data_IF_567900034050
#
_entry.id   IF_567900034050
#
_cell.length_a   1.000
_cell.length_b   1.000
_cell.length_c   1.000
_cell.angle_alpha   90.00
_cell.angle_beta   90.00
_cell.angle_gamma   90.00
#
_symmetry.space_group_name_H-M   'P 1'
#
loop_
_entity.id
_entity.type
_entity.pdbx_description
1 polymer ?
#
# COMPACT_ATOMS: atom_id res chain seq x y z
N UNK A 1 14.17 -14.75 -1.11
CA UNK A 1 13.04 -13.91 -0.64
C UNK A 1 13.57 -12.51 -1.09
N UNK A 2 13.18 -11.49 -1.47
CA UNK A 2 13.29 -10.33 -1.60
C UNK A 2 13.72 -9.43 -0.56
N UNK A 3 14.41 -8.18 -0.53
CA UNK A 3 13.83 -7.42 1.05
C UNK A 3 12.52 -6.45 1.22
N UNK A 4 11.96 -6.49 0.08
CA UNK A 4 10.79 -6.28 -0.25
C UNK A 4 9.61 -7.10 0.09
N UNK A 5 9.52 -8.30 -0.01
CA UNK A 5 8.62 -9.32 0.25
C UNK A 5 9.01 -9.17 2.21
N UNK A 6 10.07 -8.83 2.51
CA UNK A 6 10.05 -8.99 4.12
C UNK A 6 9.43 -7.79 4.88
N UNK A 7 9.73 -6.31 3.62
CA UNK A 7 9.02 -5.18 4.15
C UNK A 7 7.35 -5.50 4.26
N UNK A 8 7.15 -5.60 3.08
CA UNK A 8 5.49 -6.13 3.14
C UNK A 8 4.93 -6.69 3.87
N UNK A 9 5.43 -8.15 4.41
CA UNK A 9 4.64 -8.71 5.44
C UNK A 9 5.15 -7.86 7.00
N UNK A 10 6.39 -7.61 7.22
CA UNK A 10 6.38 -6.53 8.24
C UNK A 10 5.22 -5.32 8.04
N UNK A 11 4.98 -4.66 7.36
CA UNK A 11 3.46 -3.79 7.40
C UNK A 11 2.68 -4.04 7.48
N UNK A 12 2.30 -4.83 7.01
CA UNK A 12 0.99 -5.84 6.96
C UNK A 12 0.54 -6.66 8.17
N UNK A 13 1.73 -7.15 9.21
CA UNK A 13 1.49 -7.25 10.37
C UNK A 13 1.25 -6.47 11.49
N UNK A 14 2.64 -4.81 11.29
CA UNK A 14 2.07 -4.19 12.35
C UNK A 14 1.08 -3.42 11.58
N UNK A 15 0.47 -2.93 10.68
CA UNK A 15 -1.33 -2.53 10.88
C UNK A 15 -2.22 -3.34 10.92
N UNK A 16 -1.77 -4.76 10.63
CA UNK A 16 -2.83 -5.71 11.69
C UNK A 16 -3.33 -5.73 12.83
N UNK A 17 -1.93 -5.43 13.32
CA UNK A 17 -1.78 -5.60 15.15
C UNK A 17 -2.73 -4.59 15.28
N UNK A 18 -2.47 -2.85 14.83
CA UNK A 18 -3.32 -2.03 14.96
C UNK A 18 -4.39 -1.58 14.49
N UNK A 19 -5.12 -2.33 14.02
CA UNK A 19 -6.38 -2.33 13.38
C UNK A 19 -7.08 -3.90 13.48
N UNK A 20 -6.47 -4.40 14.69
CA UNK A 20 -7.13 -5.57 15.00
C UNK A 20 -7.82 -6.70 13.96
N UNK A 21 -6.57 -6.73 13.92
CA UNK A 21 -6.44 -7.74 12.20
C UNK A 21 -7.02 -7.72 10.88
N UNK A 22 -7.15 -6.26 10.76
CA UNK A 22 -7.96 -5.67 9.42
C UNK A 22 -7.10 -4.75 9.22
N UNK A 23 -6.45 -5.30 7.64
CA UNK A 23 -5.48 -4.32 6.88
C UNK A 23 -6.73 -3.19 5.84
N UNK A 24 -6.57 -2.65 5.90
CA UNK A 24 -7.38 -1.66 4.69
C UNK A 24 -6.52 -1.18 3.74
N UNK A 25 -7.18 -1.43 2.31
CA UNK A 25 -6.48 -0.92 1.55
C UNK A 25 -6.20 1.00 1.31
N UNK A 26 -5.14 1.03 0.88
CA UNK A 26 -5.20 2.51 0.61
C UNK A 26 -5.67 3.26 -0.05
N UNK A 27 -6.33 2.37 -1.35
CA UNK A 27 -6.60 2.93 -2.66
C UNK A 27 -8.21 2.64 -2.48
N UNK A 28 -8.98 1.74 -1.89
CA UNK A 28 -10.52 1.75 -1.80
C UNK A 28 -10.82 1.34 -0.18
N UNK A 29 -9.66 1.66 0.67
CA UNK A 29 -10.21 1.03 2.02
C UNK A 29 -11.09 0.42 2.58
N UNK A 30 -11.24 -1.20 2.03
CA UNK A 30 -11.51 -1.93 2.05
C UNK A 30 -10.81 -3.33 2.64
N UNK A 31 -10.82 -4.47 3.38
CA UNK A 31 -10.03 -5.20 4.02
C UNK A 31 -8.70 -5.66 3.10
N UNK A 32 -7.74 -5.55 2.42
CA UNK A 32 -6.94 -6.93 2.06
C UNK A 32 -6.23 -7.70 2.76
N UNK A 33 -6.55 -9.18 2.21
CA UNK A 33 -5.90 -10.39 2.22
C UNK A 33 -4.63 -10.43 2.39
N UNK A 34 -3.77 -11.29 3.37
CA UNK A 34 -2.56 -10.95 3.07
C UNK A 34 -1.66 -11.50 1.84
N UNK A 35 -2.67 -12.41 1.57
CA UNK A 35 -2.15 -13.02 -0.07
C UNK A 35 -2.16 -12.44 -1.65
N UNK A 36 -2.69 -11.03 -0.87
CA UNK A 36 -3.87 -9.89 -2.55
C UNK A 36 -2.70 -8.82 -1.40
N UNK A 37 -2.16 -8.64 -0.70
CA UNK A 37 -1.93 -7.69 0.16
C UNK A 37 -0.24 -7.05 -1.37
N UNK A 38 0.03 -5.89 -1.53
CA UNK A 38 0.75 -5.39 -2.43
C UNK A 38 1.59 -4.32 -1.68
N UNK A 39 2.79 -3.83 -1.59
CA UNK A 39 3.79 -3.31 -1.04
C UNK A 39 3.58 -1.68 -2.07
N UNK A 40 3.18 -0.75 -1.84
CA UNK A 40 2.97 0.52 -2.85
C UNK A 40 4.00 1.54 -1.81
N UNK A 41 3.80 2.65 -3.18
CA UNK A 41 4.73 3.88 -2.62
C UNK A 41 3.45 4.96 -2.94
N UNK A 42 3.49 5.52 -1.41
CA UNK A 42 2.46 6.38 -1.59
C UNK A 42 2.50 7.55 -2.39
N UNK A 43 3.91 8.43 -2.22
CA UNK A 43 4.29 9.12 -3.31
C UNK A 43 5.56 8.58 -3.96
N UNK A 44 5.50 8.59 -5.74
CA UNK A 44 6.19 7.81 -6.61
C UNK A 44 7.67 8.39 -6.12
N UNK A 45 8.49 7.00 -6.66
CA UNK A 45 10.04 7.67 -6.41
C UNK A 45 10.02 8.71 -7.06
N UNK A 46 9.93 8.64 -8.50
CA UNK A 46 9.77 9.68 -9.45
C UNK A 46 9.74 11.00 -9.15
N UNK A 47 8.83 11.36 -8.14
CA UNK A 47 8.24 12.80 -7.76
C UNK A 47 9.42 12.46 -6.70
N UNK A 48 10.26 12.25 -5.84
CA UNK A 48 10.77 12.11 -4.85
C UNK A 48 10.37 11.52 -3.31
N UNK A 49 9.45 10.36 -3.71
CA UNK A 49 8.65 9.68 -2.78
C UNK A 49 10.33 8.91 -1.89
N UNK A 50 10.41 8.27 -0.55
CA UNK A 50 11.40 7.79 -0.14
C UNK A 50 10.75 6.15 -0.47
N UNK A 51 11.38 5.04 -0.22
CA UNK A 51 11.39 3.65 0.18
C UNK A 51 11.23 3.24 1.85
N UNK A 52 11.06 4.45 2.57
CA UNK A 52 10.42 4.08 3.85
C UNK A 52 9.31 3.70 4.70
N UNK A 53 9.16 3.29 5.70
CA UNK A 53 7.55 2.44 5.72
C UNK A 53 6.67 4.09 5.72
N UNK A 54 6.97 4.92 5.92
CA UNK A 54 6.55 6.38 6.22
C UNK A 54 5.82 6.49 5.00
N UNK A 55 6.34 5.92 3.68
CA UNK A 55 5.77 6.24 2.32
C UNK A 55 5.53 5.17 1.78
N UNK A 56 5.48 3.99 2.14
CA UNK A 56 4.99 2.53 2.02
C UNK A 56 3.41 2.27 2.74
N UNK A 57 2.75 1.92 1.94
CA UNK A 57 1.14 1.49 1.99
C UNK A 57 1.08 0.09 1.56
N UNK A 58 -0.31 -0.29 2.35
CA UNK A 58 -0.77 -1.79 1.74
C UNK A 58 -1.54 -1.71 0.93
N UNK A 59 -2.08 -2.31 -0.19
CA UNK A 59 -3.05 -2.73 -1.46
C UNK A 59 -3.49 -3.51 -1.81
N UNK A 60 -4.94 -3.50 -2.05
CA UNK A 60 -5.04 -4.75 -3.19
C UNK A 60 -4.26 -4.87 -4.40
N UNK A 61 -3.72 -5.94 -4.97
CA UNK A 61 -3.06 -5.78 -6.00
C UNK A 61 -3.65 -5.17 -7.11
N UNK A 62 -5.34 -5.58 -7.45
CA UNK A 62 -6.11 -4.84 -8.07
C UNK A 62 -5.91 -3.40 -8.09
N UNK A 63 -6.77 -2.86 -7.07
CA UNK A 63 -6.15 -1.45 -6.63
C UNK A 63 -4.84 -0.90 -6.93
N UNK A 64 -4.10 -1.68 -7.04
CA UNK A 64 -2.61 -1.28 -7.33
C UNK A 64 -2.57 -0.63 -8.88
N UNK A 65 -2.61 -1.85 -9.52
CA UNK A 65 -2.77 -2.26 -10.65
C UNK A 65 -3.27 -0.97 -11.62
N UNK A 66 -4.60 -0.54 -11.03
CA UNK A 66 -5.87 0.10 -11.37
C UNK A 66 -5.05 1.76 -11.24
N UNK A 67 -4.42 1.75 -9.96
CA UNK A 67 -4.38 3.23 -9.89
C UNK A 67 -3.38 3.93 -11.02
N UNK A 68 -2.73 2.84 -11.97
CA UNK A 68 -1.52 3.61 -12.23
C UNK A 68 -2.48 3.84 -14.32
N UNK A 69 -3.56 3.52 -13.80
CA UNK A 69 -4.50 3.19 -15.14
C UNK A 69 -5.22 4.99 -14.83
N UNK A 70 -5.95 4.90 -13.79
CA UNK A 70 -6.40 6.16 -13.50
C UNK A 70 -5.40 7.34 -12.82
N UNK A 71 -5.51 8.21 -13.62
CA UNK A 71 -5.02 9.95 -13.25
C UNK A 71 -5.73 9.83 -11.63
N UNK A 72 -4.62 9.85 -10.57
CA UNK A 72 -4.52 10.67 -9.68
C UNK A 72 -5.91 11.87 -9.48
N UNK A 73 -6.90 11.29 -9.20
CA UNK A 73 -8.25 12.48 -9.10
C UNK A 73 -7.46 13.57 -8.02
N UNK A 74 -6.69 14.42 -8.20
CA UNK A 74 -6.55 15.67 -7.04
C UNK A 74 -7.75 15.28 -6.75
N UNK A 75 -8.12 15.57 -5.56
CA UNK A 75 -8.70 16.29 -4.42
C UNK A 75 -8.15 17.63 -4.73
N UNK A 76 -9.02 18.35 -5.48
CA UNK A 76 -8.80 19.72 -4.81
C UNK A 76 -10.23 20.15 -4.30
N UNK A 77 -10.41 21.25 -3.73
CA UNK A 77 -9.64 22.20 -3.26
C UNK A 77 -9.91 22.38 -1.76
#
# INVERSE_FOLDING_TARGET
MSSLSLTRDKIYKTVARQLHGVVPCWVCGEHVPHAAATLEHIKPRSEGGSSHTDNLAISHDRCNNQRHIQPKRESSP
#
